data_IF_793558271404
#
_entry.id   IF_793558271404
#
_cell.length_a   1.000
_cell.length_b   1.000
_cell.length_c   1.000
_cell.angle_alpha   90.00
_cell.angle_beta   90.00
_cell.angle_gamma   90.00
#
_symmetry.space_group_name_H-M   'P 1'
#
loop_
_entity.id
_entity.type
_entity.pdbx_description
1 polymer ?
#
# COMPACT_ATOMS: atom_id res chain seq x y z
N UNK A 1 -17.67 -3.55 18.08
CA UNK A 1 -17.19 -4.17 16.90
C UNK A 1 -16.37 -2.65 15.89
N UNK A 2 -15.38 -2.90 15.53
CA UNK A 2 -14.69 -2.06 14.85
C UNK A 2 -15.36 -1.37 13.62
N UNK A 3 -15.25 -0.05 13.40
CA UNK A 3 -15.82 0.33 12.34
C UNK A 3 -15.03 0.45 11.01
N UNK A 4 -15.38 0.21 9.60
CA UNK A 4 -14.58 -0.08 8.58
C UNK A 4 -14.30 1.43 7.65
N UNK A 5 -13.72 2.07 7.55
CA UNK A 5 -13.26 3.45 6.72
C UNK A 5 -12.23 3.11 5.44
N UNK A 6 -12.63 4.42 4.92
CA UNK A 6 -12.43 4.39 3.22
C UNK A 6 -11.56 4.94 3.26
N UNK A 7 -9.99 4.68 2.54
CA UNK A 7 -9.05 5.42 2.59
C UNK A 7 -8.69 5.38 1.52
N UNK A 8 -7.30 6.28 1.36
CA UNK A 8 -5.99 5.77 -0.11
C UNK A 8 -4.94 5.44 0.88
N UNK A 9 -4.16 4.50 0.05
CA UNK A 9 -3.22 4.57 0.58
C UNK A 9 -2.15 4.54 -0.45
N UNK A 10 -0.87 5.82 -0.29
CA UNK A 10 0.63 5.78 -1.40
C UNK A 10 1.36 4.98 -1.23
N UNK A 11 2.27 4.33 -2.32
CA UNK A 11 3.00 3.63 -1.95
C UNK A 11 3.91 4.00 -2.78
N UNK A 12 5.03 4.07 -2.31
CA UNK A 12 6.63 4.12 -3.52
C UNK A 12 7.47 3.57 -3.38
N UNK A 13 7.81 3.01 -4.42
CA UNK A 13 8.91 2.15 -4.34
C UNK A 13 10.46 2.12 -4.83
N UNK A 14 11.21 2.55 -4.36
CA UNK A 14 12.55 2.35 -5.25
C UNK A 14 13.34 0.95 -5.08
N UNK A 15 13.85 0.96 -5.89
CA UNK A 15 14.83 -0.34 -6.73
C UNK A 15 13.87 -1.64 -6.99
N UNK A 16 12.33 -1.40 -7.61
CA UNK A 16 11.43 -2.37 -8.12
C UNK A 16 11.60 -3.62 -8.15
N UNK A 17 13.05 -4.02 -8.70
CA UNK A 17 13.25 -5.16 -9.04
C UNK A 17 13.28 -6.16 -7.35
N UNK A 18 14.02 -5.45 -6.99
CA UNK A 18 14.91 -6.23 -5.30
C UNK A 18 13.17 -5.85 -4.66
N UNK A 19 12.60 -5.03 -4.74
CA UNK A 19 11.76 -4.67 -3.19
C UNK A 19 9.55 -4.72 -3.34
N UNK A 20 9.49 -4.95 -5.02
CA UNK A 20 7.97 -4.98 -5.60
C UNK A 20 7.88 -6.52 -5.39
N UNK A 21 8.51 -7.53 -5.22
CA UNK A 21 7.73 -8.79 -4.58
C UNK A 21 7.17 -8.97 -3.14
N UNK A 22 8.01 -8.71 -2.55
CA UNK A 22 7.78 -8.45 -0.96
C UNK A 22 6.19 -7.06 -0.91
N UNK A 23 6.61 -6.07 -1.50
CA UNK A 23 5.27 -5.25 -1.66
C UNK A 23 4.03 -6.51 -2.07
N UNK A 24 4.04 -6.99 -3.36
CA UNK A 24 3.10 -7.54 -3.66
C UNK A 24 2.45 -8.47 -3.15
N UNK A 25 3.61 -9.38 -2.32
CA UNK A 25 3.21 -10.10 -1.62
C UNK A 25 2.21 -9.89 -0.17
N UNK A 26 2.49 -8.65 0.30
CA UNK A 26 1.43 -8.09 1.15
C UNK A 26 0.31 -7.75 0.60
N UNK A 27 -0.06 -7.14 -0.63
CA UNK A 27 -0.79 -6.72 -1.12
C UNK A 27 -2.01 -7.90 -1.60
N UNK A 28 -1.31 -9.05 -1.91
CA UNK A 28 -1.87 -10.00 -1.71
C UNK A 28 -2.58 -10.68 -0.61
N UNK A 29 -1.97 -10.51 0.33
CA UNK A 29 -2.19 -11.06 1.89
C UNK A 29 -3.55 -10.27 2.93
N UNK A 30 -3.33 -8.71 1.78
CA UNK A 30 -4.77 -7.95 2.67
C UNK A 30 -5.64 -7.64 1.13
N UNK A 31 -5.91 -8.37 0.66
CA UNK A 31 -6.61 -8.39 -0.81
C UNK A 31 -8.00 -7.94 -0.60
N UNK A 32 -8.83 -8.14 0.75
CA UNK A 32 -9.52 -8.43 1.09
C UNK A 32 -9.87 -7.38 1.66
N UNK A 33 -9.18 -6.40 1.68
CA UNK A 33 -9.61 -5.29 2.20
C UNK A 33 -9.04 -3.67 0.96
N UNK A 34 -8.48 -4.47 0.33
CA UNK A 34 -7.98 -3.60 -1.25
C UNK A 34 -9.34 -3.72 -2.23
N UNK A 35 -9.95 -2.64 -2.51
CA UNK A 35 -10.96 -1.90 -2.88
C UNK A 35 -10.60 -2.07 -4.82
N UNK A 36 -9.60 -1.25 -4.14
CA UNK A 36 -8.54 -1.31 -6.34
C UNK A 36 -7.34 -0.96 -5.74
N UNK A 37 -6.83 -0.77 -6.79
CA UNK A 37 -5.31 -0.46 -7.33
C UNK A 37 -5.03 -0.49 -8.34
N UNK A 38 -4.10 0.90 -8.61
CA UNK A 38 -3.12 1.26 -9.69
C UNK A 38 -1.92 1.32 -9.25
N UNK A 39 -1.10 0.77 -10.48
CA UNK A 39 0.49 0.63 -10.51
C UNK A 39 1.12 1.82 -11.51
N UNK A 40 1.71 2.36 -11.40
CA UNK A 40 2.56 3.00 -11.93
C UNK A 40 4.13 2.64 -12.44
N UNK A 41 4.94 2.27 -13.47
CA UNK A 41 6.72 2.11 -13.16
C UNK A 41 6.64 3.87 -13.94
N UNK A 42 7.44 4.14 -13.00
CA UNK A 42 7.51 5.73 -13.63
C UNK A 42 9.16 5.32 -13.86
N UNK A 43 10.09 5.17 -14.63
CA UNK A 43 10.99 5.37 -15.46
C UNK A 43 12.06 6.64 -15.36
N UNK A 44 11.45 7.27 -15.53
CA UNK A 44 12.25 8.84 -15.67
C UNK A 44 12.69 9.36 -13.99
N UNK A 45 11.83 9.17 -13.02
CA UNK A 45 12.57 8.85 -11.93
C UNK A 45 13.20 7.22 -10.92
N UNK A 46 12.65 6.49 -11.54
CA UNK A 46 13.55 5.32 -11.08
C UNK A 46 12.51 4.67 -10.44
N UNK A 47 11.27 4.87 -9.98
CA UNK A 47 10.38 4.34 -8.97
C UNK A 47 9.57 3.93 -9.32
N UNK A 48 8.19 2.54 -8.20
CA UNK A 48 6.98 2.50 -9.01
C UNK A 48 6.04 3.25 -8.04
N UNK A 49 4.90 3.83 -8.84
CA UNK A 49 4.21 4.15 -7.56
C UNK A 49 2.75 3.43 -7.40
N UNK A 50 2.63 2.86 -6.41
CA UNK A 50 1.07 2.80 -6.13
C UNK A 50 -0.07 3.33 -5.59
N UNK A 51 -1.06 3.40 -5.96
CA UNK A 51 -2.35 4.07 -5.40
C UNK A 51 -3.49 2.94 -4.99
N UNK A 52 -3.68 2.51 -4.22
CA UNK A 52 -4.77 1.64 -3.29
C UNK A 52 -5.58 2.46 -2.87
N UNK A 53 -6.79 1.68 -3.27
CA UNK A 53 -8.26 2.27 -2.32
C UNK A 53 -8.65 1.14 -1.67
N UNK A 54 -9.35 1.42 -0.13
CA UNK A 54 -8.83 0.35 0.81
C UNK A 54 -10.57 0.54 1.75
N UNK A 55 -10.95 -0.34 2.00
CA UNK A 55 -12.04 -0.70 3.14
C UNK A 55 -11.72 -1.11 4.45
N UNK A 56 -11.31 -0.66 5.44
CA UNK A 56 -11.16 -1.75 6.11
C UNK A 56 -11.33 -1.45 7.65
N UNK A 57 -10.93 -1.74 9.01
CA UNK A 57 -10.69 -1.33 10.12
C UNK A 57 -9.61 -0.79 10.22
N UNK A 58 -9.29 0.04 11.13
CA UNK A 58 -8.34 0.55 11.63
C UNK A 58 -7.19 0.12 11.88
N UNK A 59 -7.40 -0.93 12.75
CA UNK A 59 -6.52 -2.48 12.90
C UNK A 59 -6.10 -2.60 11.64
N UNK A 60 -6.77 -3.57 10.58
CA UNK A 60 -6.36 -3.84 9.23
C UNK A 60 -5.21 -3.08 8.42
N UNK A 61 -6.01 -1.56 8.52
CA UNK A 61 -5.11 -1.03 7.77
C UNK A 61 -4.16 -0.41 8.34
N UNK A 62 -3.98 -0.35 9.98
CA UNK A 62 -2.83 -0.05 10.59
C UNK A 62 -1.45 -0.99 9.94
N UNK A 63 -2.22 -2.62 10.07
CA UNK A 63 -1.19 -3.52 9.54
C UNK A 63 -0.53 -3.56 8.45
N UNK A 64 -1.66 -3.37 7.70
CA UNK A 64 -0.78 -3.21 6.25
C UNK A 64 -0.04 -1.91 5.88
N UNK A 65 -0.16 -0.61 6.38
CA UNK A 65 0.95 0.67 6.31
C UNK A 65 2.08 0.90 7.06
N UNK A 66 1.51 -0.58 8.43
CA UNK A 66 3.22 -0.47 9.10
C UNK A 66 3.96 -2.03 7.71
N UNK A 67 3.72 -2.78 7.40
CA UNK A 67 4.47 -3.53 6.97
C UNK A 67 5.43 -3.19 5.79
N UNK A 68 4.00 -2.49 4.95
CA UNK A 68 4.62 -2.03 3.98
C UNK A 68 5.88 -1.00 4.36
N UNK A 69 5.67 0.20 5.35
CA UNK A 69 6.61 0.93 5.55
C UNK A 69 8.10 0.24 6.32
N UNK A 70 7.69 -1.00 6.29
CA UNK A 70 9.07 -1.71 7.15
C UNK A 70 9.90 -2.17 6.19
N UNK A 71 9.37 -2.31 5.03
CA UNK A 71 10.07 -2.62 3.60
C UNK A 71 11.48 -1.45 3.36
N UNK A 72 12.43 -1.82 2.99
CA UNK A 72 13.72 -0.82 2.89
C UNK A 72 13.50 -0.72 1.36
N UNK A 73 13.58 0.65 1.48
CA UNK A 73 13.21 1.16 -0.15
C UNK A 73 11.51 1.81 -0.60
N UNK A 74 10.96 1.50 0.55
CA UNK A 74 9.39 1.62 0.30
C UNK A 74 8.75 3.25 1.21
N UNK A 75 8.15 3.88 0.42
CA UNK A 75 7.35 5.09 1.03
C UNK A 75 6.25 5.08 1.14
N UNK A 76 5.28 5.29 2.27
CA UNK A 76 4.23 4.53 2.70
C UNK A 76 2.94 6.08 3.14
N UNK A 77 1.90 6.50 2.69
CA UNK A 77 0.93 7.69 3.29
C UNK A 77 -0.13 7.26 3.35
N UNK A 78 -0.91 7.57 3.92
CA UNK A 78 -2.06 7.62 3.79
C UNK A 78 -3.36 8.65 4.20
N UNK A 79 -4.25 8.70 3.67
CA UNK A 79 -5.17 9.61 3.87
C UNK A 79 -6.56 9.11 4.41
N UNK A 80 -7.13 8.74 5.05
CA UNK A 80 -8.06 8.09 5.90
C UNK A 80 -9.67 8.61 5.95
N UNK A 81 -10.72 8.85 5.66
CA UNK A 81 -11.81 9.27 5.66
C UNK A 81 -12.38 9.13 6.92
N UNK A 82 -13.09 9.94 7.69
CA UNK A 82 -13.63 9.73 9.09
C UNK A 82 -14.55 8.86 9.50
#
# INVERSE_FOLDING_TARGET
>A
MEKKRVGVIGVIIENREKVAPGVNELLTMYGDIIVGRMGIPYHGRGVSVISLIVDGTTNEIGALTGKLGMIEGVTVKSAMAK
#
